data_IF_708030297416
#
_entry.id   IF_708030297416
#
_cell.length_a   1.000
_cell.length_b   1.000
_cell.length_c   1.000
_cell.angle_alpha   90.00
_cell.angle_beta   90.00
_cell.angle_gamma   90.00
#
_symmetry.space_group_name_H-M   'P 1'
#
loop_
_entity.id
_entity.type
_entity.pdbx_description
1 polymer ?
#
# COMPACT_ATOMS: atom_id res chain seq x y z
N UNK A 1 -5.11 -12.11 -13.34
CA UNK A 1 -4.74 -11.94 -11.75
C UNK A 1 -5.01 -13.37 -11.33
N UNK A 2 -6.10 -13.90 -11.04
CA UNK A 2 -6.68 -15.14 -10.59
C UNK A 2 -5.96 -16.43 -11.76
N UNK A 3 -5.85 -16.25 -13.18
CA UNK A 3 -4.94 -16.89 -13.29
C UNK A 3 -3.50 -17.19 -13.26
N UNK A 4 -3.37 -16.09 -12.39
CA UNK A 4 -1.52 -15.96 -12.20
C UNK A 4 -1.84 -16.93 -10.95
N UNK A 5 -2.36 -16.08 -9.96
CA UNK A 5 -1.83 -16.79 -8.33
C UNK A 5 -2.86 -17.74 -8.04
N UNK A 6 -3.82 -17.98 -8.79
CA UNK A 6 -4.47 -19.39 -8.59
C UNK A 6 -4.03 -20.74 -9.16
N UNK A 7 -2.99 -20.63 -9.64
CA UNK A 7 -1.91 -21.59 -10.34
C UNK A 7 -1.30 -22.22 -8.97
N UNK A 8 -1.07 -21.33 -7.48
CA UNK A 8 -0.37 -21.74 -6.60
C UNK A 8 -1.25 -22.48 -5.60
N UNK A 9 -2.93 -22.43 -5.61
CA UNK A 9 -3.46 -22.31 -4.52
C UNK A 9 -4.95 -21.79 -4.62
N UNK A 10 -5.65 -22.27 -3.65
CA UNK A 10 -6.99 -21.67 -3.66
C UNK A 10 -7.31 -20.25 -2.77
N UNK A 11 -7.81 -19.16 -4.05
CA UNK A 11 -8.11 -18.26 -3.60
C UNK A 11 -9.51 -17.63 -2.73
N UNK A 12 -8.58 -17.15 -1.38
CA UNK A 12 -10.38 -16.86 -0.75
C UNK A 12 -10.64 -14.94 -1.35
N UNK A 13 -9.63 -14.27 -1.71
CA UNK A 13 -9.93 -13.27 -2.06
C UNK A 13 -8.67 -12.42 -3.14
N UNK A 14 -9.03 -11.63 -3.86
CA UNK A 14 -8.18 -10.43 -4.37
C UNK A 14 -9.30 -9.32 -4.24
N UNK A 15 -7.73 -8.55 -3.81
CA UNK A 15 -8.29 -6.99 -3.58
C UNK A 15 -7.83 -6.11 -4.60
N UNK A 16 -7.83 -5.35 -5.60
CA UNK A 16 -6.59 -4.36 -6.70
C UNK A 16 -7.45 -2.96 -6.05
N UNK A 17 -6.00 -2.18 -5.86
CA UNK A 17 -6.18 -1.07 -5.94
C UNK A 17 -6.87 -0.16 -7.08
N UNK A 18 -7.53 0.57 -6.76
CA UNK A 18 -8.38 1.30 -7.67
C UNK A 18 -8.17 3.30 -7.32
N UNK A 19 -7.67 2.94 -6.48
CA UNK A 19 -7.57 4.88 -6.59
C UNK A 19 -5.65 5.01 -6.92
N UNK A 20 -5.27 6.31 -7.35
CA UNK A 20 -4.77 7.27 -7.30
C UNK A 20 -3.46 6.83 -6.56
N UNK A 21 -3.37 6.77 -5.26
CA UNK A 21 -2.62 5.94 -4.75
C UNK A 21 -2.44 4.53 -4.63
N UNK A 22 -3.30 3.55 -4.75
CA UNK A 22 -2.96 1.95 -4.97
C UNK A 22 -3.24 1.31 -6.47
N UNK A 23 -3.17 2.08 -7.24
CA UNK A 23 -3.20 1.80 -8.11
C UNK A 23 -2.04 0.85 -8.82
N UNK A 24 -1.90 -0.30 -9.57
CA UNK A 24 -0.96 -1.26 -9.17
C UNK A 24 -0.08 -1.70 -8.65
N UNK A 25 -0.74 -2.01 -7.50
CA UNK A 25 -1.13 -2.93 -6.16
C UNK A 25 -2.24 -3.58 -5.45
N UNK A 26 -2.03 -4.95 -5.27
CA UNK A 26 -3.02 -5.89 -4.69
C UNK A 26 -2.76 -6.90 -3.85
N UNK A 27 -4.26 -7.23 -2.96
CA UNK A 27 -3.76 -7.96 -2.02
C UNK A 27 -4.34 -9.78 -2.22
N UNK A 28 -3.52 -10.47 -2.49
CA UNK A 28 -3.83 -11.72 -2.42
C UNK A 28 -3.73 -12.70 -1.33
N UNK A 29 -5.40 -12.85 -0.83
CA UNK A 29 -5.98 -14.15 0.30
C UNK A 29 -6.23 -15.33 -0.18
N UNK A 30 -5.20 -16.14 0.32
CA UNK A 30 -4.69 -17.59 -0.05
C UNK A 30 -6.13 -18.61 1.18
N UNK A 31 -6.97 -19.21 0.84
CA UNK A 31 -7.55 -19.95 2.02
C UNK A 31 -6.60 -21.07 2.53
N UNK A 32 -4.94 -21.29 2.22
CA UNK A 32 -3.42 -22.60 2.64
C UNK A 32 -2.20 -21.30 2.93
N UNK A 33 -1.65 -21.44 4.13
CA UNK A 33 -0.50 -20.35 4.19
C UNK A 33 0.50 -20.74 3.71
N UNK A 34 0.25 -22.18 3.05
CA UNK A 34 1.79 -22.99 2.13
C UNK A 34 1.09 -22.43 0.87
N UNK A 35 0.31 -22.33 0.56
CA UNK A 35 0.03 -21.76 -1.01
C UNK A 35 0.59 -20.83 -1.12
N UNK A 36 0.32 -19.86 0.06
CA UNK A 36 0.63 -18.11 -0.17
C UNK A 36 2.35 -17.92 -0.30
N UNK A 37 3.17 -19.10 1.17
CA UNK A 37 4.44 -19.16 0.32
C UNK A 37 4.81 -19.47 -1.30
N UNK A 38 4.26 -20.29 -1.50
CA UNK A 38 4.60 -20.99 -3.14
C UNK A 38 4.45 -19.93 -3.83
N UNK A 39 3.56 -19.02 -3.90
CA UNK A 39 3.23 -17.95 -4.42
C UNK A 39 4.09 -16.44 -4.24
N UNK A 40 4.80 -16.40 -3.22
CA UNK A 40 5.25 -15.64 -3.25
C UNK A 40 7.33 -15.85 -3.60
N UNK A 41 7.72 -17.12 -3.47
CA UNK A 41 9.04 -17.74 -3.92
C UNK A 41 9.33 -17.45 -5.35
N UNK A 42 7.87 -18.10 -5.90
CA UNK A 42 7.87 -18.40 -7.40
C UNK A 42 7.29 -16.94 -8.13
N UNK A 43 6.93 -16.09 -8.33
CA UNK A 43 6.50 -14.90 -8.53
C UNK A 43 7.09 -13.87 -7.99
N UNK A 44 7.85 -13.52 -7.42
CA UNK A 44 8.73 -12.87 -7.43
C UNK A 44 9.77 -12.31 -8.22
N UNK A 45 10.01 -11.09 -8.69
CA UNK A 45 10.45 -11.46 -10.25
C UNK A 45 9.52 -12.11 -11.32
N UNK A 46 8.04 -12.75 -11.03
CA UNK A 46 7.69 -12.68 -12.37
C UNK A 46 7.42 -11.82 -13.51
N UNK A 47 7.59 -11.40 -14.48
CA UNK A 47 7.14 -10.66 -15.73
C UNK A 47 5.68 -10.58 -16.19
N UNK A 48 5.07 -9.65 -16.12
CA UNK A 48 3.41 -9.58 -16.28
C UNK A 48 3.75 -8.46 -17.22
N UNK A 49 3.66 -8.24 -18.44
CA UNK A 49 3.03 -6.80 -19.54
C UNK A 49 4.14 -6.03 -19.60
N UNK A 50 5.18 -6.71 -19.30
CA UNK A 50 6.63 -5.62 -19.21
C UNK A 50 6.89 -4.78 -17.85
N UNK A 51 6.24 -5.67 -17.07
CA UNK A 51 6.44 -5.24 -15.17
C UNK A 51 7.21 -6.27 -14.65
N UNK A 52 7.81 -6.31 -13.83
CA UNK A 52 8.54 -7.59 -12.74
C UNK A 52 7.64 -7.17 -11.45
N UNK A 53 6.76 -8.15 -10.71
CA UNK A 53 5.99 -8.71 -9.66
C UNK A 53 6.85 -8.32 -8.86
N UNK A 54 6.49 -7.49 -7.36
CA UNK A 54 6.93 -7.87 -6.36
C UNK A 54 5.96 -8.32 -5.68
N UNK A 55 6.08 -9.07 -4.95
CA UNK A 55 5.34 -10.02 -4.08
C UNK A 55 5.76 -10.56 -2.25
N UNK A 56 4.92 -9.76 -1.90
CA UNK A 56 5.70 -9.61 -0.30
C UNK A 56 3.81 -10.18 0.39
N UNK A 57 4.52 -10.88 1.83
CA UNK A 57 3.78 -11.09 2.75
C UNK A 57 3.26 -9.92 3.21
N UNK A 58 1.71 -9.90 3.87
CA UNK A 58 1.17 -8.78 4.26
C UNK A 58 2.17 -8.30 5.69
N UNK A 59 2.14 -7.42 5.71
CA UNK A 59 2.79 -6.68 7.29
C UNK A 59 1.72 -5.71 8.13
N UNK A 60 1.17 -5.52 9.04
CA UNK A 60 0.05 -5.20 9.69
C UNK A 60 0.66 -3.68 10.34
N UNK A 61 2.01 -4.07 10.98
CA UNK A 61 2.68 -2.75 11.26
C UNK A 61 2.93 -1.69 10.37
N UNK A 62 3.49 -2.04 9.46
CA UNK A 62 3.72 -1.05 8.13
C UNK A 62 1.96 -0.58 7.34
N UNK A 63 1.42 -1.40 7.02
CA UNK A 63 0.28 -1.01 6.79
C UNK A 63 -0.41 0.30 8.10
N UNK A 64 -0.74 -0.22 9.40
CA UNK A 64 -1.05 0.97 10.69
C UNK A 64 -0.19 2.26 10.52
N UNK A 65 1.47 1.87 10.23
CA UNK A 65 2.30 3.44 10.34
C UNK A 65 1.39 4.21 8.86
N UNK A 66 1.50 3.63 7.68
CA UNK A 66 0.97 4.21 6.87
C UNK A 66 -0.19 4.93 6.76
N UNK A 67 -1.43 4.39 7.49
CA UNK A 67 -2.69 5.07 7.92
C UNK A 67 -1.99 6.21 8.98
N UNK A 68 -1.39 6.00 9.95
CA UNK A 68 -1.58 7.01 10.81
C UNK A 68 -0.71 8.13 10.35
N UNK A 69 0.18 7.86 9.57
CA UNK A 69 0.52 8.90 8.79
C UNK A 69 -0.39 9.96 8.28
N UNK A 70 -1.51 9.48 7.46
CA UNK A 70 -2.34 9.86 6.63
C UNK A 70 -3.58 10.60 7.43
N UNK A 71 -3.33 9.87 8.75
CA UNK A 71 -4.68 10.61 9.71
C UNK A 71 -3.91 11.99 10.52
N UNK A 72 -2.53 12.12 10.64
CA UNK A 72 -1.65 13.00 10.81
C UNK A 72 -1.31 14.15 10.08
N UNK A 73 -1.37 13.59 8.88
CA UNK A 73 -1.27 14.43 7.33
C UNK A 73 -2.64 15.56 7.55
N UNK A 74 -3.95 14.53 7.36
CA UNK A 74 -4.96 15.21 7.34
C UNK A 74 -5.49 16.25 8.37
N UNK A 75 -4.92 16.03 9.72
CA UNK A 75 -5.47 16.28 11.06
C UNK A 75 -4.24 17.90 11.01
N UNK A 76 -3.23 17.96 10.28
CA UNK A 76 -2.49 18.78 10.14
C UNK A 76 -2.57 19.75 9.27
N UNK A 77 -3.25 19.02 8.45
CA UNK A 77 -3.74 20.15 6.98
C UNK A 77 -5.14 21.14 7.65
N UNK A 78 -6.09 20.59 8.35
CA UNK A 78 -7.10 20.71 8.35
C UNK A 78 -6.76 21.98 10.16
N UNK A 79 -5.45 22.17 10.42
CA UNK A 79 -5.23 23.10 11.54
C UNK A 79 -4.97 24.17 11.05
N UNK A 80 -4.13 23.90 9.77
CA UNK A 80 -3.17 25.14 8.73
C UNK A 80 -4.75 25.50 8.14
N UNK A 81 -5.47 25.07 7.75
CA UNK A 81 -6.61 26.45 7.17
C UNK A 81 -7.01 26.78 8.04
N UNK A 82 -7.48 25.88 9.15
CA UNK A 82 -8.26 26.91 10.61
C UNK A 82 -7.48 28.08 10.71
N UNK A 83 -6.43 28.15 10.77
CA UNK A 83 -5.67 29.18 10.96
C UNK A 83 -5.14 29.84 10.62
N UNK A 84 -5.46 29.98 8.91
CA UNK A 84 -4.80 30.43 8.06
C UNK A 84 -2.90 30.39 7.70
N UNK A 85 -2.37 29.55 8.40
CA UNK A 85 -0.92 29.10 7.91
C UNK A 85 -1.03 28.70 6.88
N UNK A 86 0.23 28.93 6.30
CA UNK A 86 0.86 28.11 4.69
C UNK A 86 1.49 27.41 5.17
N UNK A 87 1.58 27.10 6.51
CA UNK A 87 2.89 25.54 7.08
C UNK A 87 4.30 25.96 6.30
N UNK A 88 4.48 27.30 6.24
CA UNK A 88 6.20 27.45 6.01
C UNK A 88 6.65 28.07 7.78
N UNK A 89 8.05 28.09 7.83
CA UNK A 89 8.59 28.39 9.17
C UNK A 89 8.54 29.92 8.16
N UNK A 90 8.29 31.09 8.51
CA UNK A 90 8.86 32.20 8.84
C UNK A 90 9.53 32.56 9.45
N UNK A 91 10.66 33.74 9.19
CA UNK A 91 11.73 33.72 9.98
C UNK A 91 11.10 35.27 11.07
N UNK A 92 11.32 35.00 12.26
CA UNK A 92 10.32 35.84 12.95
C UNK A 92 11.28 37.34 12.95
N UNK A 93 10.43 38.51 13.15
CA UNK A 93 10.31 39.59 12.64
C UNK A 93 12.00 40.08 13.47
N UNK A 94 12.55 40.71 12.49
CA UNK A 94 13.66 41.26 13.42
C UNK A 94 13.22 42.69 14.11
N UNK A 95 12.92 42.37 15.64
CA UNK A 95 13.14 43.79 16.56
C UNK A 95 13.87 45.17 16.09
#
# INVERSE_FOLDING_TARGET
>A
MYEIFGKYGAIRQIRVGSTKETRGTAYVVYEDIFDAKNAVDHLSGFNVQNRYLIVLYYNPAKMKAKASLKEQEDSLRKMQEKFGVDGQQHPAPAR
#
